data_IF_676483399780
#
_entry.id   IF_676483399780
#
_cell.length_a   1.000
_cell.length_b   1.000
_cell.length_c   1.000
_cell.angle_alpha   90.00
_cell.angle_beta   90.00
_cell.angle_gamma   90.00
#
_symmetry.space_group_name_H-M   'P 1'
#
loop_
_entity.id
_entity.type
_entity.pdbx_description
1 polymer ?
#
# COMPACT_ATOMS: atom_id res chain seq x y z
N UNK A 1 1.95 12.36 12.72
CA UNK A 1 2.65 11.20 12.10
C UNK A 1 3.69 11.73 11.46
N UNK A 2 5.11 11.49 11.75
CA UNK A 2 6.36 11.41 10.78
C UNK A 2 6.53 10.60 9.91
N UNK A 3 6.96 11.20 9.13
CA UNK A 3 7.46 10.42 7.44
C UNK A 3 8.22 9.24 7.69
N UNK A 4 9.31 8.77 8.90
CA UNK A 4 9.74 7.52 9.34
C UNK A 4 8.70 6.84 9.66
N UNK A 5 7.98 7.08 10.70
CA UNK A 5 6.80 6.15 11.38
C UNK A 5 6.29 5.72 9.93
N UNK A 6 5.49 6.63 9.12
CA UNK A 6 4.93 6.23 8.07
C UNK A 6 5.80 5.07 6.64
N UNK A 7 7.01 4.77 6.41
CA UNK A 7 8.18 4.45 5.75
C UNK A 7 7.90 3.29 6.83
N UNK A 8 8.55 3.06 7.81
CA UNK A 8 8.18 2.14 8.88
C UNK A 8 7.06 1.05 8.82
N UNK A 9 5.95 1.52 8.65
CA UNK A 9 4.51 0.63 8.81
C UNK A 9 3.88 0.55 7.23
N UNK A 10 4.89 1.01 6.37
CA UNK A 10 4.45 1.06 4.99
C UNK A 10 5.82 -0.85 4.85
N UNK A 11 6.80 -0.62 5.14
CA UNK A 11 7.50 -2.01 4.78
C UNK A 11 6.93 -2.97 5.34
N UNK A 12 6.43 -2.95 6.96
CA UNK A 12 5.77 -3.71 7.75
C UNK A 12 4.84 -4.50 6.43
N UNK A 13 3.52 -3.09 5.95
CA UNK A 13 2.23 -3.78 5.68
C UNK A 13 2.88 -4.46 4.49
N UNK A 14 3.98 -4.78 3.72
CA UNK A 14 4.41 -5.28 2.30
C UNK A 14 4.81 -6.57 2.89
N UNK A 15 5.69 -6.39 3.87
CA UNK A 15 6.34 -7.68 4.73
C UNK A 15 5.11 -8.71 4.98
N UNK A 16 3.51 -8.28 4.84
CA UNK A 16 2.54 -9.02 5.49
C UNK A 16 1.13 -9.53 4.34
N UNK A 17 2.09 -9.27 3.04
CA UNK A 17 1.30 -9.40 2.35
C UNK A 17 0.67 -8.34 1.02
N UNK A 18 0.71 -7.12 1.37
CA UNK A 18 0.23 -5.53 0.84
C UNK A 18 0.33 -5.74 -0.42
N UNK A 19 -0.86 -5.45 -1.32
CA UNK A 19 -0.65 -5.08 -3.07
C UNK A 19 -0.59 -4.11 -3.18
N UNK A 20 -0.89 -2.98 -2.47
CA UNK A 20 -0.26 -1.76 -2.52
C UNK A 20 -0.68 -1.12 -1.25
N UNK A 21 0.55 -0.02 -0.83
CA UNK A 21 0.42 1.08 0.17
C UNK A 21 0.84 2.33 -0.30
N UNK A 22 -0.25 3.38 0.02
CA UNK A 22 0.18 4.48 -0.44
C UNK A 22 -0.30 5.88 0.42
N UNK A 23 0.05 6.59 0.71
CA UNK A 23 -0.07 8.00 1.37
C UNK A 23 -0.21 9.15 0.57
N UNK A 24 -1.72 10.27 1.01
CA UNK A 24 -1.92 11.71 0.30
C UNK A 24 -1.97 12.12 1.72
N UNK A 25 -1.25 13.28 0.92
CA UNK A 25 -1.17 15.05 2.20
C UNK A 25 -3.23 15.57 2.17
N UNK A 26 -3.14 15.44 3.68
CA UNK A 26 -4.97 16.03 3.75
C UNK A 26 -4.98 16.72 4.26
N UNK A 27 -5.82 17.72 4.42
CA UNK A 27 -6.10 18.81 5.62
C UNK A 27 -6.99 18.56 6.28
N UNK A 28 -6.80 18.64 7.92
CA UNK A 28 -7.65 17.95 8.73
C UNK A 28 -8.44 19.03 9.50
N UNK A 29 -9.10 18.84 10.04
CA UNK A 29 -9.54 19.83 11.63
C UNK A 29 -9.32 20.89 12.28
N UNK A 30 -8.64 21.78 12.83
CA UNK A 30 -7.91 21.97 13.54
C UNK A 30 -6.25 22.27 13.15
N UNK A 31 -6.50 22.22 11.69
CA UNK A 31 -4.81 22.33 10.70
C UNK A 31 -3.61 21.68 11.44
N UNK A 32 -3.59 20.45 11.60
CA UNK A 32 -2.65 20.04 12.57
C UNK A 32 -1.61 19.93 11.06
N UNK A 33 -0.10 20.61 11.30
CA UNK A 33 0.67 21.38 10.42
C UNK A 33 0.64 19.92 8.79
N UNK A 34 1.57 18.87 9.44
CA UNK A 34 1.25 17.29 8.59
C UNK A 34 0.25 16.14 8.96
N UNK A 35 -0.78 16.15 8.51
CA UNK A 35 -1.74 15.36 8.30
C UNK A 35 -1.05 14.45 6.79
N UNK A 36 -1.83 13.12 7.04
CA UNK A 36 -1.54 11.85 6.34
C UNK A 36 -2.52 11.00 6.24
N UNK A 37 -2.98 10.84 4.86
CA UNK A 37 -4.49 9.55 4.80
C UNK A 37 -3.52 8.17 4.51
N UNK A 38 -2.96 7.19 5.04
CA UNK A 38 -2.60 6.07 4.89
C UNK A 38 -3.72 5.12 4.31
N UNK A 39 -3.40 4.50 3.15
CA UNK A 39 -4.16 3.57 2.41
C UNK A 39 -3.85 2.48 1.54
N UNK A 40 -4.33 1.65 2.27
CA UNK A 40 -3.65 -0.44 2.01
C UNK A 40 -4.76 -0.94 1.24
N UNK A 41 -3.99 -1.67 0.25
CA UNK A 41 -4.92 -2.54 -0.75
C UNK A 41 -4.58 -3.83 0.08
N UNK A 42 -4.95 -5.01 0.59
CA UNK A 42 -4.72 -6.21 1.16
C UNK A 42 -5.87 -7.27 0.40
N UNK A 43 -5.20 -8.80 0.36
CA UNK A 43 -5.68 -9.95 0.14
C UNK A 43 -6.99 -9.76 1.35
N UNK A 44 -8.05 -10.25 1.12
CA UNK A 44 -9.38 -10.42 1.99
C UNK A 44 -8.65 -11.32 3.67
N UNK A 45 -7.78 -12.37 3.35
CA UNK A 45 -7.50 -13.06 4.29
C UNK A 45 -6.42 -12.19 5.54
N UNK A 46 -5.76 -11.25 4.81
CA UNK A 46 -4.84 -10.35 5.42
C UNK A 46 -5.34 -9.11 5.78
N UNK A 47 -6.51 -9.04 6.14
CA UNK A 47 -7.15 -7.93 6.53
C UNK A 47 -7.36 -7.02 8.05
N UNK A 48 -7.24 -8.38 8.95
CA UNK A 48 -7.23 -8.41 10.15
C UNK A 48 -5.89 -7.75 10.61
N UNK A 49 -4.77 -8.56 9.82
CA UNK A 49 -3.71 -8.63 10.40
C UNK A 49 -3.39 -7.52 9.53
N UNK A 50 -3.38 -6.36 8.81
CA UNK A 50 -3.10 -4.82 8.22
C UNK A 50 -3.41 -3.80 9.09
N UNK A 51 -4.59 -4.50 9.73
CA UNK A 51 -5.60 -3.10 10.68
C UNK A 51 -5.42 -3.15 11.95
N UNK A 52 -4.44 -4.59 12.78
CA UNK A 52 -3.96 -4.96 13.75
C UNK A 52 -2.53 -3.97 13.49
N UNK A 53 -2.01 -4.23 12.72
CA UNK A 53 -0.52 -3.54 12.39
C UNK A 53 -0.49 -1.90 12.43
N UNK A 54 -1.29 -1.56 11.16
CA UNK A 54 -1.85 -0.01 11.28
C UNK A 54 -2.03 0.31 12.80
N UNK A 55 -3.17 -0.42 13.95
CA UNK A 55 -3.12 0.43 14.70
C UNK A 55 -2.25 0.35 16.03
N UNK A 56 -1.23 -0.44 15.94
CA UNK A 56 -0.15 -0.89 16.41
C UNK A 56 1.18 0.23 16.49
N UNK A 57 1.62 0.16 15.09
CA UNK A 57 2.53 1.46 14.70
C UNK A 57 1.95 2.82 14.53
N UNK A 58 0.67 3.09 14.20
CA UNK A 58 0.53 4.70 14.09
C UNK A 58 -0.64 5.24 15.48
N UNK A 59 -0.11 5.97 15.48
CA UNK A 59 -1.27 6.74 16.39
C UNK A 59 -3.15 6.81 16.12
N UNK A 60 -3.43 6.18 15.02
CA UNK A 60 -4.68 6.18 14.92
C UNK A 60 -5.63 5.32 15.66
N UNK A 61 -6.92 6.13 16.12
CA UNK A 61 -7.50 5.23 17.13
C UNK A 61 -8.62 4.20 16.28
N UNK A 62 -8.10 4.06 14.85
CA UNK A 62 -9.15 3.29 14.05
C UNK A 62 -8.56 2.88 12.67
N UNK A 63 -9.45 2.16 11.83
CA UNK A 63 -9.22 2.10 10.78
C UNK A 63 -10.20 2.01 9.62
N UNK A 64 -10.89 2.15 8.54
CA UNK A 64 -12.28 2.31 7.84
C UNK A 64 -11.39 0.88 6.87
N UNK A 65 -12.46 -0.12 6.31
CA UNK A 65 -12.22 -1.13 5.34
C UNK A 65 -13.70 -0.72 4.68
N UNK A 66 -13.31 -1.58 3.51
CA UNK A 66 -14.16 -2.00 2.77
C UNK A 66 -13.68 -3.13 1.58
N UNK A 67 -14.10 -4.01 1.01
CA UNK A 67 -14.12 -4.63 -0.22
C UNK A 67 -14.19 -3.84 -1.19
N UNK A 68 -13.11 -3.97 -1.91
CA UNK A 68 -12.74 -3.62 -3.46
C UNK A 68 -13.02 -5.16 -4.34
N UNK A 69 -13.68 -4.14 -5.62
CA UNK A 69 -13.75 -6.03 -6.83
C UNK A 69 -12.65 -4.97 -7.22
N UNK A 70 -11.30 -6.16 -8.35
CA UNK A 70 -10.53 -5.43 -9.13
C UNK A 70 -11.01 -6.62 -10.48
N UNK A 71 -11.03 -5.64 -11.39
CA UNK A 71 -10.91 -6.63 -12.90
C UNK A 71 -8.93 -6.37 -13.64
N UNK A 72 -8.61 -7.17 -13.46
CA UNK A 72 -7.18 -7.23 -14.09
C UNK A 72 -6.68 -7.65 -15.69
N UNK A 73 -6.13 -6.68 -16.25
CA UNK A 73 -5.88 -6.98 -17.76
C UNK A 73 -5.30 -8.63 -17.72
N UNK A 74 -5.30 -8.86 -18.48
CA UNK A 74 -4.73 -10.24 -18.99
C UNK A 74 -3.11 -10.04 -19.15
N UNK A 75 -2.66 -9.70 -18.10
CA UNK A 75 -0.77 -9.73 -18.20
C UNK A 75 -0.19 -10.73 -18.78
N UNK A 76 0.75 -10.57 -19.82
CA UNK A 76 1.73 -11.37 -20.27
C UNK A 76 2.89 -11.38 -19.93
N UNK A 77 3.92 -12.06 -19.69
CA UNK A 77 5.55 -11.52 -19.27
C UNK A 77 6.04 -12.11 -20.66
N UNK A 78 6.58 -11.30 -21.78
CA UNK A 78 6.80 -11.63 -22.93
C UNK A 78 8.36 -10.91 -22.73
N UNK A 79 9.20 -12.31 -22.85
CA UNK A 79 10.66 -12.16 -23.10
C UNK A 79 10.97 -11.71 -24.74
N UNK A 80 11.57 -10.25 -24.82
CA UNK A 80 11.96 -9.76 -26.34
C UNK A 80 13.67 -9.80 -26.62
N UNK A 81 14.05 -10.43 -27.55
CA UNK A 81 15.40 -10.03 -27.90
C UNK A 81 15.92 -9.19 -28.52
N UNK A 82 16.48 -8.25 -27.76
CA UNK A 82 17.05 -6.72 -27.96
C UNK A 82 18.49 -7.43 -28.75
N UNK A 83 19.49 -6.06 -29.63
CA UNK A 83 20.88 -6.19 -29.51
C UNK A 83 21.65 -6.05 -28.43
N UNK A 84 21.03 -5.46 -27.25
CA UNK A 84 21.46 -5.49 -25.64
C UNK A 84 21.00 -6.63 -25.20
N UNK A 85 20.60 -7.88 -25.66
CA UNK A 85 20.12 -8.71 -24.99
C UNK A 85 18.89 -9.01 -24.74
N UNK A 86 18.33 -10.27 -23.31
CA UNK A 86 16.95 -10.36 -23.56
C UNK A 86 16.33 -9.60 -22.27
N UNK A 87 15.28 -8.84 -22.84
CA UNK A 87 14.36 -8.06 -21.29
C UNK A 87 13.01 -8.64 -21.79
N UNK A 88 12.64 -8.48 -20.03
CA UNK A 88 11.15 -9.03 -19.67
C UNK A 88 10.46 -8.26 -19.90
N UNK A 89 9.25 -7.84 -20.83
CA UNK A 89 8.10 -6.86 -20.98
C UNK A 89 7.22 -7.28 -20.53
N UNK A 90 6.21 -6.70 -19.86
CA UNK A 90 5.07 -6.29 -19.57
C UNK A 90 4.28 -6.43 -20.24
N UNK A 91 3.17 -7.23 -21.37
CA UNK A 91 2.43 -6.60 -22.56
C UNK A 91 0.82 -6.35 -21.74
#
# INVERSE_FOLDING_TARGET
MSGVVLGYTQERLFDIGALDVWNTPIQMKKNPGQARCLSVLVPKDKEQDAVALILRETPTLGVRTRPIARVRSGRQMVTIETRLGCIKVKG
#
